data_IF_740754482806
#
_entry.id   IF_740754482806
#
_cell.length_a   1.000
_cell.length_b   1.000
_cell.length_c   1.000
_cell.angle_alpha   90.00
_cell.angle_beta   90.00
_cell.angle_gamma   90.00
#
_symmetry.space_group_name_H-M   'P 1'
#
loop_
_entity.id
_entity.type
_entity.pdbx_description
1 polymer ?
#
# COMPACT_ATOMS: atom_id res chain seq x y z
N UNK A 1 -20.83 7.00 -12.21
CA UNK A 1 -20.16 7.78 -12.87
C UNK A 1 -18.99 7.19 -13.32
N UNK A 2 -19.41 6.74 -14.90
CA UNK A 2 -17.65 6.41 -15.70
C UNK A 2 -16.74 6.66 -15.32
N UNK A 3 -15.76 5.91 -14.42
CA UNK A 3 -14.31 5.68 -14.52
C UNK A 3 -13.68 5.24 -15.61
N UNK A 4 -14.41 5.36 -17.07
CA UNK A 4 -13.48 4.42 -18.31
C UNK A 4 -12.65 5.48 -18.84
N UNK A 5 -11.46 5.27 -17.70
CA UNK A 5 -9.99 6.27 -17.79
C UNK A 5 -8.97 5.00 -18.87
N UNK A 6 -9.52 5.54 -19.66
CA UNK A 6 -8.39 5.00 -21.22
C UNK A 6 -7.29 5.72 -21.36
N UNK A 7 -6.73 6.39 -20.35
CA UNK A 7 -5.66 7.30 -20.34
C UNK A 7 -4.80 7.20 -19.25
N UNK A 8 -4.84 6.75 -18.13
CA UNK A 8 -4.31 6.56 -16.81
C UNK A 8 -4.59 7.99 -15.94
N UNK A 9 -3.56 7.80 -15.16
CA UNK A 9 -3.80 9.41 -13.60
C UNK A 9 -2.06 9.60 -13.85
N UNK A 10 -2.12 10.72 -13.24
CA UNK A 10 -1.21 11.79 -12.87
C UNK A 10 -0.98 12.20 -12.18
N UNK A 11 0.30 11.89 -11.06
CA UNK A 11 -0.21 12.10 -9.67
C UNK A 11 1.86 13.04 -9.27
N UNK A 12 0.84 14.14 -8.64
CA UNK A 12 1.75 15.14 -8.67
C UNK A 12 2.02 15.54 -7.06
N UNK A 13 3.12 15.99 -6.76
CA UNK A 13 3.41 16.38 -5.24
C UNK A 13 4.02 17.91 -5.63
N UNK A 14 3.35 18.89 -4.78
CA UNK A 14 3.85 19.93 -4.88
C UNK A 14 3.97 20.43 -6.59
N UNK A 15 2.56 20.19 -7.18
CA UNK A 15 2.68 20.79 -8.73
C UNK A 15 3.85 19.40 -9.57
N UNK A 16 4.61 18.61 -8.71
CA UNK A 16 5.68 18.10 -9.64
C UNK A 16 5.04 16.58 -9.63
N UNK A 17 5.01 16.03 -10.99
CA UNK A 17 4.66 14.76 -11.26
C UNK A 17 5.07 13.92 -10.83
N UNK A 18 4.87 12.87 -9.85
CA UNK A 18 5.54 11.75 -9.10
C UNK A 18 5.42 10.15 -9.94
N UNK A 19 4.17 10.46 -10.54
CA UNK A 19 4.49 9.13 -11.62
C UNK A 19 2.78 9.74 -12.48
N UNK A 20 3.10 8.78 -13.53
CA UNK A 20 2.61 9.38 -15.01
C UNK A 20 1.90 7.95 -15.14
N UNK A 21 0.96 8.53 -16.05
CA UNK A 21 0.07 6.98 -16.68
C UNK A 21 -0.06 6.02 -15.69
N UNK A 22 -0.61 5.99 -14.77
CA UNK A 22 -0.67 5.14 -13.36
C UNK A 22 -2.35 4.36 -13.96
N UNK A 23 -2.33 3.30 -14.75
CA UNK A 23 -3.09 2.76 -15.90
C UNK A 23 -4.40 2.25 -14.37
N UNK A 24 -5.59 2.49 -14.50
CA UNK A 24 -6.36 1.47 -13.74
C UNK A 24 -6.26 0.50 -14.02
N UNK A 25 -6.35 -0.90 -13.08
CA UNK A 25 -6.55 -2.21 -12.68
C UNK A 25 -7.33 -2.58 -12.21
N UNK A 26 -7.65 -3.50 -12.40
CA UNK A 26 -8.73 -4.66 -12.13
C UNK A 26 -8.29 -5.58 -11.46
N UNK A 27 -6.68 -6.23 -11.71
CA UNK A 27 -5.87 -6.77 -10.90
C UNK A 27 -4.73 -6.41 -10.82
N UNK A 28 -4.03 -7.43 -9.83
CA UNK A 28 -2.33 -6.47 -9.57
C UNK A 28 -1.20 -6.33 -10.56
N UNK A 29 -0.69 -5.41 -10.28
CA UNK A 29 0.40 -4.90 -10.72
C UNK A 29 1.35 -4.18 -10.51
N UNK A 30 2.21 -4.40 -9.90
CA UNK A 30 3.24 -3.32 -9.82
C UNK A 30 4.14 -2.26 -10.14
N UNK A 31 3.80 -2.39 -11.82
CA UNK A 31 4.23 -1.30 -12.38
C UNK A 31 3.08 -0.02 -12.32
N UNK A 32 2.03 -0.17 -11.86
CA UNK A 32 0.66 0.95 -11.59
C UNK A 32 1.08 1.32 -10.06
N UNK A 33 1.95 1.04 -9.25
CA UNK A 33 2.10 1.33 -7.72
C UNK A 33 3.34 2.49 -8.04
N UNK A 34 2.86 3.94 -7.29
CA UNK A 34 3.78 5.16 -7.44
C UNK A 34 4.34 4.93 -5.60
N UNK A 35 5.56 4.74 -5.74
CA UNK A 35 6.12 4.84 -4.11
C UNK A 35 7.19 6.45 -4.26
N UNK A 36 7.05 6.97 -3.51
CA UNK A 36 7.52 8.51 -3.57
C UNK A 36 8.10 8.70 -2.59
N UNK A 37 9.31 8.69 -1.88
CA UNK A 37 10.03 9.50 -0.49
C UNK A 37 9.89 11.04 -1.09
N UNK A 38 9.05 11.39 -0.21
CA UNK A 38 9.08 12.86 0.03
C UNK A 38 9.35 13.66 1.49
N UNK A 39 9.71 14.57 1.37
CA UNK A 39 11.16 15.25 2.92
C UNK A 39 9.76 15.87 3.53
N UNK A 40 10.33 15.80 4.95
CA UNK A 40 9.05 16.17 5.74
C UNK A 40 8.47 17.45 5.82
N UNK A 41 7.59 17.86 6.08
CA UNK A 41 6.08 19.19 6.23
C UNK A 41 5.44 18.67 4.99
N UNK A 42 4.39 19.81 4.79
CA UNK A 42 3.10 19.56 4.17
C UNK A 42 3.25 19.64 3.15
N UNK A 43 2.93 18.59 2.05
CA UNK A 43 2.63 18.41 0.90
C UNK A 43 1.70 18.66 0.20
N UNK A 44 1.28 19.31 -0.37
CA UNK A 44 0.31 19.01 -1.47
C UNK A 44 0.08 17.99 -2.59
N UNK A 45 -1.04 16.52 -2.10
CA UNK A 45 -1.00 16.10 -3.40
C UNK A 45 -2.34 16.18 -4.15
N UNK A 46 -1.88 16.18 -5.62
CA UNK A 46 -3.15 15.99 -6.60
C UNK A 46 -3.24 14.81 -7.22
N UNK A 47 -4.07 13.97 -7.90
CA UNK A 47 -4.55 12.92 -8.69
C UNK A 47 -5.17 13.73 -9.82
N UNK A 48 -4.76 13.26 -11.38
CA UNK A 48 -5.38 13.74 -12.59
C UNK A 48 -5.70 12.73 -13.44
N UNK A 49 -6.88 13.14 -13.88
CA UNK A 49 -7.18 11.94 -15.38
C UNK A 49 -6.39 12.28 -16.38
N UNK A 50 -6.15 11.29 -17.15
CA UNK A 50 -5.67 12.18 -18.52
C UNK A 50 -5.86 13.15 -19.42
N UNK A 51 -7.18 14.17 -18.60
CA UNK A 51 -7.58 15.30 -19.61
C UNK A 51 -7.02 16.68 -18.61
N UNK A 52 -5.95 15.97 -17.28
CA UNK A 52 -5.92 16.84 -16.55
C UNK A 52 -6.43 17.39 -15.44
N UNK A 53 -7.77 16.87 -15.51
CA UNK A 53 -8.95 17.17 -14.75
C UNK A 53 -8.59 16.48 -13.02
N UNK A 54 -8.28 17.71 -11.95
CA UNK A 54 -8.54 16.82 -10.60
C UNK A 54 -9.15 16.14 -10.31
N UNK A 55 -9.25 14.96 -9.65
CA UNK A 55 -9.91 13.60 -9.53
C UNK A 55 -10.03 13.96 -8.02
N UNK A 56 -8.60 14.12 -7.25
CA UNK A 56 -8.33 14.13 -5.76
C UNK A 56 -7.30 15.49 -5.35
N UNK A 57 -7.23 16.22 -4.54
CA UNK A 57 -6.45 16.83 -4.24
C UNK A 57 -6.83 17.12 -2.39
N UNK A 58 -5.83 16.99 -1.84
CA UNK A 58 -5.53 17.01 -0.47
C UNK A 58 -4.30 17.65 0.16
N UNK A 59 -3.70 18.02 1.36
CA UNK A 59 -2.46 18.21 2.20
C UNK A 59 -2.14 16.98 2.93
N UNK A 60 -0.76 16.50 3.35
CA UNK A 60 -0.23 15.43 3.91
C UNK A 60 0.55 16.21 4.58
N UNK A 61 0.66 16.05 5.78
CA UNK A 61 2.38 16.36 6.46
C UNK A 61 2.56 14.82 6.67
N UNK A 62 3.91 15.10 6.10
CA UNK A 62 5.05 13.73 5.91
C UNK A 62 5.98 13.85 6.99
N UNK A 63 5.90 13.17 7.61
CA UNK A 63 7.02 12.91 8.67
C UNK A 63 8.40 12.40 8.25
N UNK A 64 9.25 12.67 8.60
CA UNK A 64 10.64 11.76 8.49
C UNK A 64 11.36 9.81 8.14
N UNK A 65 10.73 9.76 7.09
CA UNK A 65 11.14 8.15 7.05
C UNK A 65 10.47 7.50 6.67
N UNK A 66 8.70 8.10 6.19
CA UNK A 66 7.45 7.37 6.08
C UNK A 66 7.54 7.24 4.48
N UNK A 67 6.75 6.06 4.55
CA UNK A 67 6.55 5.56 2.81
C UNK A 67 5.48 5.75 2.81
N UNK A 68 5.00 6.44 1.50
CA UNK A 68 3.86 6.56 0.73
C UNK A 68 3.23 5.81 -0.59
N UNK A 69 2.07 5.36 -0.10
CA UNK A 69 1.51 4.56 -0.90
C UNK A 69 0.40 4.95 -2.05
N UNK A 70 0.63 5.53 -2.82
CA UNK A 70 -0.51 5.62 -3.75
C UNK A 70 -1.22 4.80 -4.81
N UNK A 71 -2.22 4.78 -4.41
CA UNK A 71 -3.39 3.39 -5.14
C UNK A 71 -4.41 3.85 -5.23
N UNK A 72 -5.16 4.73 -6.88
CA UNK A 72 -6.42 5.32 -6.95
C UNK A 72 -6.89 4.69 -7.54
N UNK A 73 -6.21 3.54 -7.93
CA UNK A 73 -7.36 2.48 -8.81
C UNK A 73 -8.18 1.57 -7.93
N UNK A 74 -9.28 2.32 -7.80
CA UNK A 74 -10.60 1.57 -6.71
C UNK A 74 -11.64 1.51 -7.54
N UNK A 75 -11.76 0.31 -7.82
CA UNK A 75 -13.61 -0.23 -8.43
C UNK A 75 -14.31 0.13 -6.77
N UNK A 76 -15.72 0.76 -7.40
CA UNK A 76 -16.50 1.35 -6.30
C UNK A 76 -16.82 -0.26 -5.60
N UNK A 77 -16.24 -0.53 -3.83
CA UNK A 77 -16.67 -1.19 -3.15
C UNK A 77 -16.01 -2.26 -2.66
N UNK A 78 -14.76 -1.72 -3.39
CA UNK A 78 -13.50 -2.26 -3.42
C UNK A 78 -12.47 -1.69 -2.12
N UNK A 79 -11.58 -2.15 -1.38
CA UNK A 79 -10.77 -1.83 -0.38
C UNK A 79 -9.35 -2.07 0.16
N UNK A 80 -8.43 -1.51 0.08
CA UNK A 80 -7.04 -1.91 0.65
C UNK A 80 -6.87 -2.75 1.67
N UNK A 81 -6.05 -3.45 2.18
CA UNK A 81 -5.22 -3.62 3.24
C UNK A 81 -4.30 -4.53 3.61
N UNK A 82 -3.67 -3.90 4.37
CA UNK A 82 -2.25 -4.12 5.11
C UNK A 82 -1.95 -5.35 5.74
N UNK A 83 -2.05 -6.44 4.86
CA UNK A 83 -1.77 -7.74 5.72
C UNK A 83 -0.25 -7.84 6.08
N UNK A 84 0.22 -8.09 7.45
CA UNK A 84 1.33 -8.25 8.32
C UNK A 84 1.67 -9.43 8.70
N UNK A 85 2.27 -10.33 8.14
CA UNK A 85 2.60 -12.06 8.54
C UNK A 85 4.18 -11.97 9.04
N UNK A 86 3.78 -12.58 10.41
CA UNK A 86 5.48 -12.53 10.99
C UNK A 86 6.06 -14.54 11.02
N UNK A 87 7.19 -14.35 10.52
CA UNK A 87 7.34 -15.82 10.42
C UNK A 87 8.82 -16.22 11.26
N UNK A 88 8.53 -17.29 12.27
CA UNK A 88 9.45 -17.71 13.50
C UNK A 88 10.30 -18.85 12.75
N UNK A 89 11.39 -18.91 13.65
CA UNK A 89 12.27 -19.88 13.53
C UNK A 89 11.45 -20.88 14.45
N UNK A 90 11.16 -20.34 15.22
CA UNK A 90 10.51 -21.55 16.49
C UNK A 90 8.76 -21.22 16.15
N UNK A 91 7.85 -21.91 16.30
CA UNK A 91 6.56 -21.95 15.78
C UNK A 91 5.69 -21.56 17.38
N UNK A 92 6.63 -22.16 18.53
CA UNK A 92 5.97 -21.77 19.65
C UNK A 92 5.91 -20.40 20.07
N UNK A 93 6.36 -19.68 19.77
CA UNK A 93 7.22 -18.22 20.11
C UNK A 93 5.66 -17.27 20.04
N UNK A 94 5.55 -16.54 20.80
CA UNK A 94 4.32 -15.74 20.83
C UNK A 94 4.34 -14.81 19.68
N UNK A 95 3.53 -14.27 19.01
CA UNK A 95 3.09 -13.40 17.87
C UNK A 95 3.51 -11.88 18.35
N UNK A 96 4.33 -11.29 17.90
CA UNK A 96 4.47 -9.79 17.72
C UNK A 96 3.28 -9.07 16.94
N UNK A 97 2.86 -9.41 16.02
CA UNK A 97 1.80 -9.16 15.04
C UNK A 97 0.03 -8.92 15.69
N UNK A 98 0.18 -8.44 16.17
CA UNK A 98 -1.71 -8.28 16.99
C UNK A 98 -2.95 -8.52 15.61
N UNK A 99 -2.73 -7.52 14.74
CA UNK A 99 -3.56 -6.89 14.07
C UNK A 99 -3.01 -7.70 12.35
N UNK A 100 -3.64 -8.61 11.77
CA UNK A 100 -2.70 -9.12 10.76
C UNK A 100 -3.55 -8.41 9.80
N UNK A 101 -4.29 -7.69 9.53
CA UNK A 101 -4.82 -7.50 7.91
C UNK A 101 -5.28 -5.83 8.65
N UNK A 102 -4.96 -4.89 8.45
CA UNK A 102 -5.14 -3.64 8.38
C UNK A 102 -5.98 -2.66 7.22
N UNK A 103 -7.04 -2.33 7.47
CA UNK A 103 -7.92 -1.68 6.20
C UNK A 103 -7.38 -0.30 6.08
N UNK A 104 -7.09 0.01 5.26
CA UNK A 104 -6.43 1.39 4.79
C UNK A 104 -7.64 2.68 4.58
N UNK A 105 -8.04 3.63 4.75
CA UNK A 105 -9.00 4.60 4.59
C UNK A 105 -9.67 4.67 3.14
N UNK A 106 -10.23 4.31 3.26
CA UNK A 106 -11.46 4.02 2.06
C UNK A 106 -11.47 5.40 1.40
N UNK A 107 -11.55 6.16 1.85
CA UNK A 107 -12.24 7.74 1.41
C UNK A 107 -10.61 8.50 0.92
N UNK A 108 -9.99 7.61 0.83
CA UNK A 108 -8.07 8.30 0.76
C UNK A 108 -7.63 7.33 -0.80
N UNK A 109 -6.56 8.44 -1.50
CA UNK A 109 -5.78 7.66 -2.24
C UNK A 109 -4.34 7.16 -2.12
N UNK A 110 -4.09 8.17 -1.00
CA UNK A 110 -2.74 7.64 -0.46
C UNK A 110 -2.67 7.68 1.16
N UNK A 111 -1.88 6.42 0.79
CA UNK A 111 -1.93 6.35 3.14
C UNK A 111 -0.18 6.17 2.91
N UNK A 112 -0.06 6.80 4.28
CA UNK A 112 1.66 6.26 5.05
C UNK A 112 1.13 4.79 5.58
N UNK A 113 2.05 4.24 4.90
CA UNK A 113 2.59 2.72 4.94
C UNK A 113 3.88 2.28 5.52
N UNK A 114 4.07 1.48 6.33
CA UNK A 114 5.57 0.60 6.28
C UNK A 114 5.94 -0.15 4.64
N UNK A 115 7.16 -0.66 4.83
CA UNK A 115 7.36 -0.85 3.72
C UNK A 115 6.44 -2.41 3.74
N UNK A 116 5.67 -2.17 1.90
CA UNK A 116 5.01 -3.10 1.47
C UNK A 116 6.33 -4.07 0.72
N UNK A 117 6.71 -5.87 1.69
CA UNK A 117 7.35 -6.51 0.90
C UNK A 117 6.52 -7.47 -1.28
N UNK A 118 4.75 -7.64 -0.58
CA UNK A 118 4.46 -8.01 -1.52
C UNK A 118 3.08 -7.13 -1.76
N UNK A 119 2.89 -6.86 -3.37
CA UNK A 119 2.38 -5.59 -3.63
C UNK A 119 1.15 -6.60 -4.41
N UNK A 120 -0.14 -6.43 -3.72
CA UNK A 120 -1.39 -7.14 -3.87
C UNK A 120 -0.88 -8.89 -4.72
N UNK A 121 -0.82 -9.58 -3.53
CA UNK A 121 -1.14 -10.80 -3.57
C UNK A 121 -0.55 -11.47 -1.92
N UNK A 122 -0.47 -12.33 -1.78
CA UNK A 122 -0.52 -13.46 -0.47
C UNK A 122 0.70 -12.77 -0.05
N UNK A 123 1.18 -12.63 1.61
CA UNK A 123 2.50 -13.38 1.81
C UNK A 123 2.71 -14.76 2.06
N UNK A 124 4.07 -14.74 1.55
CA UNK A 124 4.74 -16.35 1.00
C UNK A 124 4.12 -17.22 2.42
N UNK A 125 3.50 -18.45 1.89
CA UNK A 125 3.30 -19.42 3.23
C UNK A 125 5.08 -19.11 4.19
N UNK A 126 6.04 -19.51 3.50
CA UNK A 126 7.24 -19.55 4.03
C UNK A 126 7.85 -18.58 3.73
N UNK A 127 9.34 -18.00 4.88
CA UNK A 127 10.57 -17.53 4.31
C UNK A 127 11.49 -18.02 4.87
N UNK A 128 12.94 -17.56 4.48
CA UNK A 128 14.00 -18.12 5.03
C UNK A 128 14.54 -17.14 5.64
N UNK A 129 14.64 -17.39 7.35
CA UNK A 129 14.79 -16.69 8.37
C UNK A 129 15.90 -16.77 8.90
N UNK A 130 17.13 -15.99 8.79
CA UNK A 130 18.79 -15.71 8.66
C UNK A 130 18.86 -15.52 9.95
N UNK A 131 19.09 -16.50 11.13
CA UNK A 131 19.66 -16.14 12.47
C UNK A 131 20.77 -15.90 12.40
N UNK A 132 21.41 -14.56 13.25
CA UNK A 132 22.79 -14.84 13.67
C UNK A 132 23.48 -15.65 14.25
N UNK A 133 24.79 -15.82 14.20
CA UNK A 133 25.82 -16.62 14.67
C UNK A 133 25.58 -16.90 15.87
N UNK A 134 25.12 -17.70 16.66
CA UNK A 134 24.95 -17.61 18.12
C UNK A 134 23.39 -17.72 18.82
N UNK A 135 22.40 -16.90 17.96
CA UNK A 135 21.08 -17.10 17.88
C UNK A 135 20.35 -18.48 17.80
N UNK A 136 19.85 -18.36 18.35
CA UNK A 136 18.73 -19.81 18.85
C UNK A 136 17.30 -19.66 18.22
N UNK A 137 16.73 -18.30 18.07
CA UNK A 137 15.36 -17.56 17.39
C UNK A 137 15.77 -16.57 16.57
N UNK A 138 14.86 -16.14 15.98
CA UNK A 138 14.56 -15.25 14.77
C UNK A 138 13.38 -15.20 14.77
N UNK A 139 12.69 -13.57 13.69
CA UNK A 139 11.47 -13.83 13.43
C UNK A 139 11.86 -12.58 12.34
N UNK A 140 10.90 -12.89 11.24
CA UNK A 140 10.89 -12.11 10.10
C UNK A 140 9.24 -11.48 10.02
N UNK A 141 8.82 -9.89 10.06
CA UNK A 141 7.62 -9.68 9.30
C UNK A 141 8.17 -9.62 8.03
N UNK A 142 7.30 -9.43 7.46
CA UNK A 142 6.43 -9.28 6.08
C UNK A 142 5.20 -8.42 5.72
N UNK A 143 5.09 -7.56 4.98
CA UNK A 143 4.00 -7.12 4.41
C UNK A 143 3.16 -7.45 3.28
N UNK A 144 1.98 -7.46 2.86
CA UNK A 144 1.57 -7.31 1.75
C UNK A 144 0.63 -6.48 1.42
N UNK A 145 0.05 -5.55 0.26
CA UNK A 145 -0.65 -5.11 0.33
C UNK A 145 -1.83 -5.67 -0.46
N UNK A 146 -3.11 -6.13 0.23
CA UNK A 146 -4.42 -6.48 -0.53
C UNK A 146 -5.33 -5.92 -1.00
N UNK A 147 -5.99 -6.33 -1.98
CA UNK A 147 -7.07 -5.74 -2.56
C UNK A 147 -8.57 -6.49 -2.31
N UNK A 148 -9.29 -6.35 -1.90
CA UNK A 148 -10.44 -7.16 -1.53
C UNK A 148 -12.06 -6.30 -1.68
N UNK A 149 -13.15 -6.59 -1.42
CA UNK A 149 -14.15 -6.18 -1.27
C UNK A 149 -14.16 -5.50 0.53
N UNK A 150 -14.93 -4.16 0.51
CA UNK A 150 -14.79 -3.30 1.35
C UNK A 150 -15.03 -4.10 3.21
N UNK A 151 -16.06 -5.39 2.54
CA UNK A 151 -16.91 -6.05 2.98
C UNK A 151 -16.72 -7.79 3.93
N UNK A 152 -15.73 -7.93 2.64
CA UNK A 152 -14.95 -9.61 3.08
C UNK A 152 -14.49 -9.86 4.39
N UNK A 153 -15.33 -10.73 5.10
CA UNK A 153 -14.84 -11.55 6.22
C UNK A 153 -13.39 -12.22 6.08
N UNK A 154 -13.13 -12.21 5.14
CA UNK A 154 -11.20 -12.54 5.31
C UNK A 154 -10.36 -11.54 5.90
N UNK A 155 -10.95 -9.91 5.92
CA UNK A 155 -10.63 -8.87 6.47
C UNK A 155 -11.38 -8.44 7.27
N UNK A 156 -11.95 -8.99 7.65
CA UNK A 156 -12.69 -8.43 9.09
C UNK A 156 -12.08 -9.04 10.43
N UNK A 157 -10.94 -7.80 11.11
CA UNK A 157 -10.44 -8.34 11.79
C UNK A 157 -11.32 -8.69 13.29
#
# INVERSE_FOLDING_TARGET
MNVTGTDGLTILVDEKPVAENVKHTATENEKLVAQVTLSSGPHKIEAKDASGKVLESFTIDIDFGGRYLYAPARPKGTCFFVQTDEYKSSPSADSSVKDRFKALDKDRTIWKVESIDYWFQDSPESVTIKTKKGSSSGSVIKRSLRQAACDDPDFAD
#
